data_IF_695167170507
#
_entry.id   IF_695167170507
#
_cell.length_a   1.000
_cell.length_b   1.000
_cell.length_c   1.000
_cell.angle_alpha   90.00
_cell.angle_beta   90.00
_cell.angle_gamma   90.00
#
_symmetry.space_group_name_H-M   'P 1'
#
loop_
_entity.id
_entity.type
_entity.pdbx_description
1 polymer ?
#
# COMPACT_ATOMS: atom_id res chain seq x y z
N UNK A 1 56.49 31.55 -7.61
CA UNK A 1 56.95 32.87 -8.85
C UNK A 1 56.08 32.35 -10.36
N UNK A 2 54.77 33.58 -10.70
CA UNK A 2 54.36 33.31 -11.84
C UNK A 2 53.98 31.83 -13.09
N UNK A 3 53.11 32.36 -13.39
CA UNK A 3 52.33 33.16 -14.44
C UNK A 3 50.81 32.97 -14.47
N UNK A 4 49.73 33.52 -14.44
CA UNK A 4 48.39 33.54 -15.16
C UNK A 4 48.68 33.34 -16.23
N UNK A 5 47.49 33.29 -17.31
CA UNK A 5 47.88 33.25 -18.59
C UNK A 5 45.97 32.86 -18.99
N UNK A 6 45.21 33.77 -18.73
CA UNK A 6 44.23 34.34 -19.59
C UNK A 6 43.82 34.48 -21.35
N UNK A 7 43.35 34.32 -22.00
CA UNK A 7 42.90 34.28 -23.20
C UNK A 7 41.92 33.57 -23.54
N UNK A 8 40.59 34.15 -23.52
CA UNK A 8 39.95 35.25 -24.44
C UNK A 8 39.79 35.03 -25.87
N UNK A 9 38.59 35.14 -26.71
CA UNK A 9 38.23 35.32 -27.52
C UNK A 9 38.00 34.08 -28.65
N UNK A 10 36.75 33.45 -29.32
CA UNK A 10 36.40 34.37 -30.17
C UNK A 10 34.76 33.53 -30.28
N UNK A 11 33.85 34.11 -30.08
CA UNK A 11 32.61 34.45 -31.29
C UNK A 11 31.51 33.42 -31.33
N UNK A 12 30.61 34.09 -31.45
CA UNK A 12 29.02 33.23 -31.46
C UNK A 12 28.61 33.04 -32.96
N UNK A 13 28.04 32.21 -33.05
CA UNK A 13 26.41 32.16 -34.03
C UNK A 13 26.02 30.66 -34.12
N UNK A 14 24.57 30.99 -34.34
CA UNK A 14 23.49 30.06 -34.19
C UNK A 14 22.36 30.16 -33.35
N UNK A 15 22.04 30.99 -33.19
CA UNK A 15 20.29 31.23 -33.77
C UNK A 15 19.38 30.47 -33.62
N UNK A 16 18.48 30.70 -32.99
CA UNK A 16 17.27 30.19 -33.67
C UNK A 16 16.32 28.97 -32.74
N UNK A 17 15.53 29.44 -31.84
CA UNK A 17 14.06 28.55 -30.66
C UNK A 17 14.01 29.66 -30.21
N UNK A 18 12.46 30.28 -30.71
CA UNK A 18 11.29 30.98 -30.11
C UNK A 18 10.55 29.93 -29.29
N UNK A 19 10.51 29.86 -27.78
CA UNK A 19 9.30 29.51 -27.49
C UNK A 19 9.26 30.23 -26.36
N UNK A 20 8.27 31.18 -26.74
CA UNK A 20 7.62 31.61 -25.35
C UNK A 20 6.55 30.44 -24.65
N UNK A 21 6.71 30.08 -23.30
CA UNK A 21 5.66 29.23 -22.75
C UNK A 21 5.84 29.70 -21.37
N UNK A 22 5.10 30.57 -21.37
CA UNK A 22 4.15 31.06 -19.58
C UNK A 22 3.43 30.01 -19.59
N UNK A 23 3.44 28.97 -19.50
CA UNK A 23 2.74 28.28 -18.57
C UNK A 23 2.61 27.60 -17.29
N UNK A 24 1.83 27.79 -16.58
CA UNK A 24 1.14 27.81 -15.00
C UNK A 24 1.33 26.69 -15.21
N UNK A 25 2.40 25.89 -14.32
CA UNK A 25 2.01 24.27 -13.89
C UNK A 25 0.83 24.20 -12.58
N UNK A 26 -0.15 24.46 -13.47
CA UNK A 26 -1.27 24.03 -12.57
C UNK A 26 -0.88 22.02 -12.88
N UNK A 27 -1.57 21.55 -11.91
CA UNK A 27 -1.15 19.98 -11.34
C UNK A 27 -2.20 19.12 -12.73
N UNK A 28 -1.65 18.64 -13.30
CA UNK A 28 -2.72 17.75 -13.97
C UNK A 28 -3.39 16.74 -12.90
N UNK A 29 -4.30 17.62 -12.69
CA UNK A 29 -5.48 16.90 -11.60
C UNK A 29 -5.97 15.36 -12.80
N UNK A 30 -5.71 14.20 -12.49
CA UNK A 30 -6.45 13.33 -13.05
C UNK A 30 -7.48 13.29 -13.90
N UNK A 31 -7.74 13.40 -15.14
CA UNK A 31 -9.78 13.88 -15.28
C UNK A 31 -10.27 12.73 -15.14
N UNK A 32 -11.23 12.95 -13.58
CA UNK A 32 -12.28 12.40 -13.53
C UNK A 32 -12.61 11.36 -14.45
N UNK A 33 -12.32 10.40 -14.58
CA UNK A 33 -12.73 9.24 -15.61
C UNK A 33 -13.21 8.53 -14.65
N UNK A 34 -15.05 9.10 -14.92
CA UNK A 34 -16.08 8.74 -14.63
C UNK A 34 -16.15 7.21 -14.19
N UNK A 35 -16.32 7.62 -12.29
CA UNK A 35 -15.97 5.91 -11.89
C UNK A 35 -18.00 5.55 -11.90
N UNK A 36 -18.10 4.65 -12.66
CA UNK A 36 -19.08 4.16 -12.64
C UNK A 36 -18.98 2.74 -11.78
N UNK A 37 -19.76 2.87 -10.27
CA UNK A 37 -19.62 1.60 -9.52
C UNK A 37 -20.67 0.81 -10.41
N UNK A 38 -20.13 -0.43 -10.74
CA UNK A 38 -20.61 -1.22 -11.70
C UNK A 38 -21.11 -2.39 -10.43
N UNK A 39 -21.49 -2.18 -9.30
CA UNK A 39 -22.54 -2.35 -8.27
C UNK A 39 -23.15 -1.74 -8.37
N UNK A 40 -24.81 -2.29 -8.27
CA UNK A 40 -26.07 -1.50 -8.29
C UNK A 40 -26.31 -1.88 -6.94
N UNK A 41 -26.01 -0.81 -5.60
CA UNK A 41 -26.42 -0.57 -4.43
C UNK A 41 -27.96 -1.19 -4.40
N UNK A 42 -28.54 -2.13 -4.89
CA UNK A 42 -29.49 -2.69 -4.16
C UNK A 42 -29.89 -1.89 -2.63
N UNK A 43 -30.90 -0.83 -2.70
CA UNK A 43 -31.47 -0.61 -1.10
C UNK A 43 -32.00 -1.86 -0.70
N UNK A 44 -31.34 -2.20 0.45
CA UNK A 44 -32.16 -3.20 1.46
C UNK A 44 -32.38 -2.50 2.60
N UNK A 45 -34.02 -2.38 2.71
CA UNK A 45 -34.91 -1.72 3.72
C UNK A 45 -33.89 -2.69 5.15
N UNK A 46 -34.02 -1.93 6.04
CA UNK A 46 -33.89 -2.66 7.62
C UNK A 46 -35.55 -3.01 7.82
N UNK A 47 -35.24 -4.26 8.61
CA UNK A 47 -36.54 -4.49 9.68
C UNK A 47 -35.88 -6.11 9.66
N UNK A 48 -35.73 -5.77 11.74
CA UNK A 48 -35.87 -6.98 12.73
C UNK A 48 -35.21 -8.33 12.76
N UNK A 49 -34.50 -8.29 13.21
CA UNK A 49 -34.70 -9.58 14.68
C UNK A 49 -33.41 -9.55 15.31
N UNK A 50 -33.07 -9.02 16.40
CA UNK A 50 -32.19 -8.72 17.24
C UNK A 50 -32.11 -9.99 18.39
N UNK A 51 -31.05 -11.25 17.80
CA UNK A 51 -30.44 -11.65 18.76
C UNK A 51 -29.05 -10.97 18.55
N UNK A 52 -28.34 -10.73 19.03
CA UNK A 52 -26.99 -9.92 19.41
C UNK A 52 -26.06 -10.87 18.86
N UNK A 53 -26.08 -10.61 17.54
CA UNK A 53 -25.03 -11.37 16.79
C UNK A 53 -23.50 -10.85 16.80
N UNK A 54 -22.45 -11.61 16.88
CA UNK A 54 -21.10 -10.80 16.27
C UNK A 54 -21.36 -9.72 15.20
N UNK A 55 -20.90 -8.26 14.88
CA UNK A 55 -20.88 -7.55 14.04
C UNK A 55 -20.84 -8.56 12.50
N UNK A 56 -21.96 -8.27 11.81
CA UNK A 56 -21.76 -9.19 10.46
C UNK A 56 -20.52 -8.07 9.85
N UNK A 57 -19.48 -8.83 9.16
CA UNK A 57 -18.70 -8.32 8.29
C UNK A 57 -19.13 -8.16 7.38
N UNK A 58 -18.98 -6.62 6.81
CA UNK A 58 -19.02 -5.98 5.53
C UNK A 58 -18.20 -6.90 4.16
N UNK A 59 -19.10 -5.98 3.12
CA UNK A 59 -18.94 -7.02 1.95
C UNK A 59 -17.38 -7.02 1.75
N UNK A 60 -16.81 -5.84 2.27
CA UNK A 60 -15.48 -5.64 1.79
C UNK A 60 -14.37 -6.55 2.30
N UNK A 61 -14.90 -6.83 4.23
CA UNK A 61 -14.05 -7.77 4.69
C UNK A 61 -14.55 -9.20 4.28
N UNK A 62 -15.54 -9.87 3.62
CA UNK A 62 -16.17 -10.86 3.22
C UNK A 62 -14.97 -11.02 1.66
N UNK A 63 -14.79 -10.40 0.64
CA UNK A 63 -14.13 -10.09 0.20
C UNK A 63 -12.75 -10.78 0.08
N UNK A 64 -11.98 -10.03 1.39
CA UNK A 64 -10.88 -9.93 1.75
C UNK A 64 -11.00 -11.35 2.69
N UNK A 65 -11.68 -12.00 3.35
CA UNK A 65 -11.52 -13.35 3.63
C UNK A 65 -11.24 -14.41 2.79
N UNK A 66 -11.75 -14.65 1.61
CA UNK A 66 -11.12 -15.40 0.31
C UNK A 66 -9.99 -15.16 0.08
N UNK A 67 -9.31 -13.83 -0.15
CA UNK A 67 -7.86 -13.40 -0.88
C UNK A 67 -6.97 -14.06 0.59
N UNK A 68 -7.32 -13.75 1.74
CA UNK A 68 -6.89 -13.99 2.88
C UNK A 68 -6.32 -15.55 3.24
N UNK A 69 -7.40 -16.33 2.93
CA UNK A 69 -7.25 -18.17 3.00
C UNK A 69 -6.11 -18.43 1.52
N UNK A 70 -6.90 -18.16 0.48
CA UNK A 70 -5.64 -17.89 -0.56
C UNK A 70 -4.34 -18.04 -0.87
N UNK A 71 -4.43 -16.67 -0.03
CA UNK A 71 -2.92 -16.02 -0.23
C UNK A 71 -1.92 -15.93 0.94
N UNK A 72 -2.39 -15.86 2.30
CA UNK A 72 -1.62 -15.37 3.59
C UNK A 72 -1.98 -16.54 4.80
N UNK A 73 -3.59 -17.62 4.27
CA UNK A 73 -3.60 -18.63 6.06
C UNK A 73 -2.59 -19.43 6.08
N UNK A 74 -2.11 -19.72 5.13
CA UNK A 74 -0.59 -20.66 5.15
C UNK A 74 0.45 -20.51 6.29
N UNK A 75 0.42 -19.21 6.65
CA UNK A 75 1.59 -19.07 7.09
C UNK A 75 1.21 -17.94 8.86
N UNK A 76 -0.38 -17.72 8.18
CA UNK A 76 -0.89 -16.47 9.59
C UNK A 76 -2.11 -17.03 10.02
N UNK A 77 -1.94 -16.86 11.09
CA UNK A 77 -3.54 -17.50 11.69
C UNK A 77 -4.76 -16.73 11.36
N UNK A 78 -5.34 -17.64 11.28
CA UNK A 78 -6.99 -16.84 10.81
C UNK A 78 -7.62 -16.15 11.76
N UNK A 79 -7.26 -16.38 13.62
CA UNK A 79 -7.93 -15.71 14.08
C UNK A 79 -7.00 -14.29 14.54
N UNK A 80 -5.93 -14.16 13.95
CA UNK A 80 -5.38 -12.89 14.05
C UNK A 80 -4.40 -12.50 15.00
N UNK A 81 -4.87 -13.45 15.96
CA UNK A 81 -4.17 -13.27 17.55
C UNK A 81 -3.09 -13.99 17.84
N UNK A 82 -3.04 -14.94 17.45
CA UNK A 82 -1.74 -16.30 17.48
C UNK A 82 -0.71 -16.24 16.38
N UNK A 83 0.24 -16.51 17.19
CA UNK A 83 1.47 -17.40 15.77
C UNK A 83 1.28 -18.17 15.39
N UNK A 84 1.55 -18.36 14.14
CA UNK A 84 1.87 -19.62 13.49
C UNK A 84 2.71 -19.38 13.03
N UNK A 85 3.27 -19.25 11.58
CA UNK A 85 4.62 -19.83 10.81
C UNK A 85 5.08 -18.40 11.01
N UNK A 86 4.64 -17.11 10.71
CA UNK A 86 4.50 -15.67 10.67
C UNK A 86 3.18 -15.01 12.17
N UNK A 87 4.08 -13.60 12.39
CA UNK A 87 3.48 -13.47 13.50
C UNK A 87 1.42 -13.20 13.08
N UNK A 88 1.22 -12.93 14.48
CA UNK A 88 0.02 -12.21 14.57
C UNK A 88 -0.48 -10.79 13.86
N UNK A 89 -1.12 -11.11 13.25
CA UNK A 89 -1.59 -9.72 11.80
C UNK A 89 -2.58 -8.62 12.92
N UNK A 90 -3.27 -9.04 13.78
CA UNK A 90 -4.06 -8.41 14.22
C UNK A 90 -3.73 -7.15 15.05
N UNK A 91 -4.16 -5.79 14.66
CA UNK A 91 -3.40 -4.43 14.76
C UNK A 91 -2.19 -4.31 13.82
N UNK A 92 -2.20 -5.11 13.10
CA UNK A 92 -0.98 -4.60 12.14
C UNK A 92 -1.16 -3.11 11.74
N UNK A 93 -2.05 -2.80 11.26
CA UNK A 93 -2.13 -1.13 10.47
C UNK A 93 -1.65 -0.38 11.63
N UNK A 94 -2.15 -0.29 12.96
CA UNK A 94 -1.67 -0.07 14.44
C UNK A 94 0.19 0.18 14.20
N UNK A 95 0.46 -1.43 14.29
CA UNK A 95 1.93 -1.69 13.83
C UNK A 95 2.68 -0.77 12.88
N UNK A 96 2.24 -0.14 12.16
CA UNK A 96 2.82 0.63 10.25
C UNK A 96 2.59 2.05 10.63
N UNK A 97 1.53 2.52 11.54
CA UNK A 97 1.08 4.01 11.44
C UNK A 97 1.97 5.00 11.75
N UNK A 98 3.16 4.86 11.95
CA UNK A 98 4.31 5.96 12.17
C UNK A 98 4.71 6.48 10.54
N UNK A 99 4.12 5.25 9.57
CA UNK A 99 4.38 5.37 7.86
C UNK A 99 3.43 5.59 7.41
N UNK A 100 3.44 6.09 6.18
CA UNK A 100 2.52 5.92 4.66
C UNK A 100 1.76 4.64 4.50
N UNK A 101 0.10 4.69 4.73
CA UNK A 101 -0.62 3.03 4.16
C UNK A 101 0.43 2.31 3.23
N UNK A 102 0.96 3.28 2.18
CA UNK A 102 1.48 2.49 1.17
C UNK A 102 2.46 1.82 1.28
N UNK A 103 3.30 1.97 2.52
CA UNK A 103 4.46 1.29 3.37
C UNK A 103 4.03 -0.05 3.81
N UNK A 104 3.14 -0.19 4.16
CA UNK A 104 2.69 -1.71 4.76
C UNK A 104 1.54 -2.58 3.34
N UNK A 105 1.48 -1.61 2.28
CA UNK A 105 1.22 -2.18 1.13
C UNK A 105 2.03 -2.79 0.27
N UNK A 106 3.22 -1.82 0.64
CA UNK A 106 4.53 -2.58 -0.20
C UNK A 106 4.93 -3.94 0.46
N UNK A 107 5.17 -3.49 1.64
CA UNK A 107 5.64 -4.64 2.68
C UNK A 107 4.77 -6.09 2.60
N UNK A 108 3.25 -6.12 2.30
CA UNK A 108 2.38 -6.87 2.09
C UNK A 108 2.76 -7.71 0.55
N UNK A 109 2.75 -7.14 -0.69
CA UNK A 109 3.16 -7.12 -1.82
C UNK A 109 4.92 -7.81 -1.86
N UNK A 110 5.53 -7.34 -1.19
CA UNK A 110 6.99 -7.46 -1.86
C UNK A 110 7.86 -6.71 -0.28
N UNK A 111 7.69 -7.62 0.88
CA UNK A 111 8.64 -7.45 2.17
C UNK A 111 10.45 -7.61 1.61
N UNK A 112 10.99 -8.46 1.01
CA UNK A 112 12.29 -8.42 0.45
C UNK A 112 12.41 -7.42 0.02
N UNK A 113 11.76 -6.63 -1.26
CA UNK A 113 11.84 -4.99 -1.82
C UNK A 113 12.42 -4.66 -0.23
N UNK A 114 11.48 -4.36 0.39
CA UNK A 114 11.32 -3.25 1.41
C UNK A 114 12.86 -3.11 2.51
N UNK A 115 12.90 -4.30 3.00
CA UNK A 115 14.23 -4.78 3.49
C UNK A 115 15.57 -4.36 3.11
N UNK A 116 15.43 -4.90 1.87
CA UNK A 116 16.95 -4.84 0.75
C UNK A 116 16.88 -3.03 0.24
N UNK A 117 15.49 -2.43 0.50
CA UNK A 117 16.10 -0.84 0.47
C UNK A 117 16.00 0.00 1.88
N UNK A 118 16.26 -0.76 2.96
CA UNK A 118 16.58 -0.54 4.03
C UNK A 118 15.87 -0.01 4.82
N UNK A 119 14.34 -0.05 4.74
CA UNK A 119 13.01 0.36 5.04
C UNK A 119 13.12 0.34 6.81
N UNK A 120 12.95 1.23 7.32
CA UNK A 120 13.23 0.86 8.88
C UNK A 120 12.70 0.23 9.99
N UNK A 121 11.19 0.05 9.30
CA UNK A 121 10.17 -0.83 9.33
C UNK A 121 10.26 -2.43 9.48
N UNK A 122 10.87 -2.26 7.95
CA UNK A 122 10.69 -3.93 7.34
C UNK A 122 11.81 -4.60 8.14
N UNK A 123 13.15 -4.11 7.75
CA UNK A 123 14.38 -4.21 8.80
C UNK A 123 14.28 -4.52 10.14
N UNK A 124 13.32 -3.79 10.90
CA UNK A 124 13.04 -4.19 12.39
C UNK A 124 11.85 -5.51 12.15
N UNK A 125 11.12 -5.55 11.31
CA UNK A 125 10.13 -6.71 11.48
C UNK A 125 10.86 -8.16 10.85
N UNK A 126 11.99 -7.67 9.75
CA UNK A 126 12.41 -8.89 9.53
C UNK A 126 13.51 -9.92 10.30
N UNK A 127 13.89 -8.88 11.28
CA UNK A 127 15.41 -9.33 12.16
C UNK A 127 14.46 -9.92 13.79
N UNK A 128 13.07 -9.27 13.96
CA UNK A 128 11.47 -9.60 15.02
C UNK A 128 11.46 -10.83 14.60
N UNK A 129 11.28 -11.19 13.30
CA UNK A 129 10.61 -12.29 12.66
C UNK A 129 11.64 -13.57 12.05
N UNK A 130 13.25 -13.67 12.88
CA UNK A 130 13.92 -14.74 12.64
C UNK A 130 14.43 -14.79 10.98
N UNK A 131 13.69 -13.69 10.39
CA UNK A 131 14.75 -13.53 9.15
C UNK A 131 13.65 -14.93 8.03
N UNK A 132 12.50 -14.77 8.55
CA UNK A 132 11.57 -15.80 7.72
C UNK A 132 11.27 -15.16 6.73
N UNK A 133 11.21 -15.41 5.24
CA UNK A 133 10.89 -15.07 4.06
C UNK A 133 9.52 -15.24 3.89
N UNK A 134 8.82 -14.15 3.52
CA UNK A 134 6.97 -14.15 3.13
C UNK A 134 7.34 -14.17 1.78
N UNK A 135 6.59 -14.82 1.47
CA UNK A 135 6.46 -15.18 -0.42
C UNK A 135 5.81 -13.29 -0.87
N UNK A 136 6.47 -13.06 -2.27
CA UNK A 136 5.94 -12.15 -2.52
C UNK A 136 4.86 -11.87 -3.41
N UNK A 137 3.78 -11.08 -3.36
CA UNK A 137 2.64 -11.71 -3.83
C UNK A 137 2.24 -10.22 -4.85
N UNK A 138 3.23 -9.70 -6.02
CA UNK A 138 3.41 -8.97 -6.81
C UNK A 138 1.93 -8.62 -7.31
N UNK A 139 1.21 -9.82 -7.65
CA UNK A 139 -0.30 -9.57 -8.14
C UNK A 139 -0.96 -8.58 -7.70
N UNK A 140 -1.48 -8.57 -6.54
CA UNK A 140 -2.41 -8.18 -5.27
C UNK A 140 -3.01 -6.76 -5.68
N UNK A 141 -3.86 -5.83 -5.56
CA UNK A 141 -4.15 -4.97 -6.39
C UNK A 141 -3.95 -4.18 -4.65
N UNK A 142 -4.38 -2.75 -4.90
CA UNK A 142 -4.74 -2.25 -3.40
C UNK A 142 -5.75 -2.20 -2.49
N UNK A 143 -6.38 -2.79 -3.99
CA UNK A 143 -7.90 -2.86 -3.30
C UNK A 143 -8.27 -4.21 -2.82
N UNK A 144 -7.12 -5.52 -3.48
CA UNK A 144 -7.53 -6.55 -2.66
C UNK A 144 -6.44 -6.38 -0.95
N UNK A 145 -5.37 -5.24 -1.03
CA UNK A 145 -4.98 -5.61 0.24
C UNK A 145 -5.73 -4.70 0.94
N UNK A 146 -6.26 -3.92 0.95
CA UNK A 146 -7.49 -3.08 1.43
C UNK A 146 -8.45 -4.13 2.21
N UNK A 147 -9.03 -4.81 1.44
CA UNK A 147 -10.18 -6.02 1.48
C UNK A 147 -9.77 -7.20 2.65
N UNK A 148 -8.28 -7.37 2.62
CA UNK A 148 -8.00 -8.26 3.71
C UNK A 148 -7.78 -7.58 4.98
N UNK A 149 -7.09 -5.83 4.73
CA UNK A 149 -6.79 -5.95 5.49
C UNK A 149 -8.03 -5.65 6.53
N UNK A 150 -9.37 -5.27 6.12
CA UNK A 150 -10.81 -5.01 6.38
C UNK A 150 -10.87 -6.42 7.08
N UNK A 151 -10.88 -7.43 6.68
CA UNK A 151 -11.04 -8.97 7.08
C UNK A 151 -10.63 -9.13 8.88
N UNK A 152 -9.08 -8.63 8.18
CA UNK A 152 -8.43 -8.89 9.45
C UNK A 152 -8.61 -7.99 11.03
N UNK A 153 -8.92 -6.92 10.44
CA UNK A 153 -9.70 -5.50 11.92
C UNK A 153 -11.50 -6.72 12.17
N UNK A 154 -11.92 -6.98 11.13
CA UNK A 154 -13.21 -7.48 11.26
C UNK A 154 -12.97 -8.85 12.32
N UNK A 155 -12.10 -9.76 12.18
CA UNK A 155 -12.09 -10.75 13.29
C UNK A 155 -11.04 -10.70 14.06
N UNK A 156 -10.20 -9.36 14.00
CA UNK A 156 -9.54 -9.01 15.61
C UNK A 156 -10.01 -8.56 16.20
N UNK A 157 -11.55 -7.70 16.01
CA UNK A 157 -12.41 -6.75 17.21
C UNK A 157 -11.28 -6.10 18.02
N UNK A 158 -10.56 -5.44 17.65
CA UNK A 158 -9.45 -4.50 18.64
C UNK A 158 -10.14 -4.01 20.13
#
# INVERSE_FOLDING_TARGET
MKLFRFLAYSLAFFIGAVFAFRGTNSFPGNPAKQYKPSYAVKTVNTVSDAKAAAPAMSNLAQQGKNLFIANCAACHNKNMKDKLIGPALGGVEARWSDYPKEDLYNWIRNSQAMVSAEHPRAVAVWEESDRLIMTSFASLSDEDIDAMLAYVNAVYQP
#
